data_IF_114535695682
#
_entry.id   IF_114535695682
#
_cell.length_a   1.000
_cell.length_b   1.000
_cell.length_c   1.000
_cell.angle_alpha   90.00
_cell.angle_beta   90.00
_cell.angle_gamma   90.00
#
_symmetry.space_group_name_H-M   'P 1'
#
loop_
_entity.id
_entity.type
_entity.pdbx_description
1 polymer ?
#
# COMPACT_ATOMS: atom_id res chain seq x y z
N UNK A 1 -11.36 -2.01 13.89
CA UNK A 1 -10.10 -1.55 13.02
C UNK A 1 -9.17 -0.59 13.38
N UNK A 2 -7.88 -0.83 13.73
CA UNK A 2 -7.22 -1.00 14.40
C UNK A 2 -6.32 0.52 13.71
N UNK A 3 -6.37 0.20 12.04
CA UNK A 3 -5.09 1.03 11.65
C UNK A 3 -6.12 1.36 10.23
N UNK A 4 -5.89 2.77 10.16
CA UNK A 4 -6.25 3.51 8.51
C UNK A 4 -5.25 3.71 7.71
N UNK A 5 -5.11 3.41 6.34
CA UNK A 5 -3.97 3.41 5.38
C UNK A 5 -4.73 4.53 4.32
N UNK A 6 -4.19 5.21 4.12
CA UNK A 6 -4.55 6.47 3.12
C UNK A 6 -3.48 6.99 1.78
N UNK A 7 -2.84 6.89 0.96
CA UNK A 7 -4.31 6.34 -0.04
C UNK A 7 -3.77 4.21 0.17
N UNK A 8 -5.22 3.91 -0.47
CA UNK A 8 -4.67 2.60 -0.50
C UNK A 8 -4.04 1.64 -2.31
N UNK A 9 -4.58 3.05 -3.41
CA UNK A 9 -3.89 2.69 -4.38
C UNK A 9 -3.24 4.06 -4.17
N UNK A 10 -2.52 3.41 -5.47
CA UNK A 10 -1.58 4.99 -6.22
C UNK A 10 -0.82 4.64 -7.40
N UNK A 11 -0.15 6.04 -7.76
CA UNK A 11 1.04 5.77 -8.79
C UNK A 11 2.26 6.01 -8.65
N UNK A 12 2.97 5.64 -8.77
CA UNK A 12 4.70 6.30 -8.70
C UNK A 12 5.42 6.46 -9.61
N UNK A 13 5.49 7.61 -10.07
CA UNK A 13 6.32 7.94 -11.30
C UNK A 13 7.96 7.93 -11.16
N UNK A 14 8.49 7.47 -12.32
CA UNK A 14 9.87 7.12 -12.42
C UNK A 14 10.88 7.85 -11.24
N UNK A 15 11.76 7.23 -10.84
CA UNK A 15 12.32 8.63 -9.71
C UNK A 15 11.30 9.32 -8.62
N UNK A 16 10.25 8.91 -8.26
CA UNK A 16 9.03 9.93 -7.28
C UNK A 16 9.52 9.23 -6.25
N UNK A 17 8.55 9.41 -5.45
CA UNK A 17 8.24 8.89 -4.50
C UNK A 17 6.79 9.08 -3.61
N UNK A 18 6.11 8.17 -3.06
CA UNK A 18 4.47 8.17 -2.91
C UNK A 18 4.54 8.60 -1.66
N UNK A 19 3.66 8.83 -0.71
CA UNK A 19 3.22 8.99 0.57
C UNK A 19 2.26 8.24 0.96
N UNK A 20 2.59 6.99 2.02
CA UNK A 20 1.17 6.32 2.54
C UNK A 20 0.96 6.89 4.20
N UNK A 21 -0.13 7.47 4.08
CA UNK A 21 -0.39 8.07 5.84
C UNK A 21 -1.25 6.50 6.22
N UNK A 22 -0.40 6.39 7.81
CA UNK A 22 -1.01 4.92 8.79
C UNK A 22 -0.92 5.82 9.57
N UNK A 23 -2.21 5.55 10.37
CA UNK A 23 -3.35 5.75 11.35
C UNK A 23 -3.43 4.58 12.47
N UNK A 24 -2.68 4.53 13.25
CA UNK A 24 -3.41 3.75 14.57
C UNK A 24 -4.55 4.48 15.81
N UNK A 25 -5.18 3.50 15.82
CA UNK A 25 -6.47 4.00 16.74
C UNK A 25 -5.66 3.23 18.03
N UNK A 26 -6.51 3.92 19.41
CA UNK A 26 -5.84 3.02 20.42
C UNK A 26 -6.46 1.95 20.56
N UNK A 27 -5.93 0.49 21.03
CA UNK A 27 -6.57 -0.64 21.17
C UNK A 27 -5.24 -1.94 21.81
N UNK A 28 -5.57 -2.83 22.43
CA UNK A 28 -4.37 -4.06 22.65
C UNK A 28 -3.37 -4.07 21.51
N UNK A 29 -2.13 -4.64 22.13
CA UNK A 29 -1.08 -4.96 21.55
C UNK A 29 -1.32 -6.00 20.71
N UNK A 30 -0.88 -5.86 19.25
CA UNK A 30 -0.97 -6.68 18.03
C UNK A 30 0.16 -6.61 17.11
N UNK A 31 0.37 -7.86 16.82
CA UNK A 31 1.65 -7.64 15.41
C UNK A 31 0.66 -7.72 14.11
N UNK A 32 0.84 -6.60 13.22
CA UNK A 32 0.07 -6.55 11.88
C UNK A 32 1.59 -6.31 10.83
N UNK A 33 0.66 -6.10 9.60
CA UNK A 33 1.69 -6.44 8.59
C UNK A 33 0.65 -5.34 7.15
N UNK A 34 1.39 -4.46 6.72
CA UNK A 34 1.06 -3.78 5.34
C UNK A 34 1.65 -4.15 4.32
N UNK A 35 0.92 -4.99 3.33
CA UNK A 35 1.52 -5.71 2.09
C UNK A 35 1.54 -4.59 0.95
N UNK A 36 2.60 -4.23 0.43
CA UNK A 36 2.49 -3.60 -0.44
C UNK A 36 2.85 -4.18 -1.87
N UNK A 37 1.65 -4.34 -3.27
CA UNK A 37 1.80 -5.12 -4.48
C UNK A 37 2.03 -3.90 -5.30
N UNK A 38 2.58 -4.22 -6.36
CA UNK A 38 2.92 -2.99 -7.54
C UNK A 38 2.65 -4.20 -8.42
N UNK A 39 2.43 -3.43 -9.48
CA UNK A 39 2.79 -3.62 -11.03
C UNK A 39 3.15 -2.39 -11.67
N UNK A 40 4.00 -2.79 -13.07
CA UNK A 40 4.18 -1.68 -13.76
C UNK A 40 3.05 -1.10 -14.24
N UNK A 41 2.69 0.22 -14.36
CA UNK A 41 1.47 0.89 -15.22
C UNK A 41 1.96 1.06 -16.55
N UNK A 42 1.60 1.07 -17.82
CA UNK A 42 1.26 1.27 -18.78
C UNK A 42 1.51 3.07 -19.03
N UNK A 43 1.80 3.16 -20.42
CA UNK A 43 1.87 5.05 -20.21
C UNK A 43 0.41 5.38 -20.88
N UNK A 44 0.06 6.44 -19.86
CA UNK A 44 -1.57 6.54 -20.24
C UNK A 44 -2.21 6.19 -19.40
N UNK A 45 -2.19 4.69 -18.42
CA UNK A 45 -3.30 4.22 -17.65
C UNK A 45 -3.35 4.76 -16.04
N UNK A 46 -4.57 4.93 -16.52
CA UNK A 46 -5.84 5.69 -15.33
C UNK A 46 -6.63 4.91 -15.21
N UNK A 47 -7.27 4.80 -13.89
CA UNK A 47 -7.23 4.43 -12.56
C UNK A 47 -6.30 3.42 -11.96
N UNK A 48 -5.41 3.82 -10.87
CA UNK A 48 -4.57 2.61 -10.72
C UNK A 48 -5.32 1.59 -10.11
N UNK A 49 -6.31 1.19 -9.54
CA UNK A 49 -7.37 0.37 -8.88
C UNK A 49 -7.24 -0.72 -10.12
N UNK A 50 -7.81 0.21 -11.42
CA UNK A 50 -8.38 -0.91 -12.69
C UNK A 50 -7.00 -1.60 -13.06
N UNK A 51 -6.04 -0.89 -13.39
CA UNK A 51 -4.63 -1.60 -13.50
C UNK A 51 -4.05 -2.78 -12.79
N UNK A 52 -4.07 -2.30 -11.44
CA UNK A 52 -3.87 -3.37 -10.66
C UNK A 52 -4.73 -4.69 -10.78
N UNK A 53 -5.88 -4.56 -10.59
CA UNK A 53 -7.43 -5.66 -10.78
C UNK A 53 -6.56 -6.46 -11.90
N UNK A 54 -6.25 -5.39 -12.85
CA UNK A 54 -6.14 -6.23 -14.48
C UNK A 54 -4.34 -6.92 -14.65
N UNK A 55 -3.48 -6.62 -13.45
CA UNK A 55 -2.32 -7.49 -13.35
C UNK A 55 -2.04 -8.29 -13.15
N UNK A 56 -1.36 -8.68 -14.36
CA UNK A 56 -1.15 -10.47 -14.17
C UNK A 56 0.41 -10.98 -13.46
N UNK A 57 1.05 -10.02 -13.50
CA UNK A 57 2.77 -10.12 -12.73
C UNK A 57 2.21 -9.05 -11.55
N UNK A 58 2.96 -9.41 -10.50
CA UNK A 58 2.78 -8.38 -8.90
C UNK A 58 4.20 -8.73 -8.28
N UNK A 59 4.41 -7.83 -8.10
CA UNK A 59 5.83 -7.57 -6.97
C UNK A 59 5.17 -7.14 -5.63
N UNK A 60 5.90 -7.89 -4.50
CA UNK A 60 5.12 -7.98 -3.30
C UNK A 60 6.32 -7.61 -1.95
N UNK A 61 5.98 -6.10 -1.49
CA UNK A 61 6.46 -6.01 -0.37
C UNK A 61 5.77 -6.41 0.83
N UNK A 62 6.33 -6.74 2.21
CA UNK A 62 5.85 -7.00 3.50
C UNK A 62 6.59 -5.48 4.51
N UNK A 63 5.82 -4.79 4.89
CA UNK A 63 6.38 -4.14 5.68
C UNK A 63 5.31 -4.55 7.09
N UNK A 64 6.31 -5.26 8.38
CA UNK A 64 5.67 -5.12 9.54
C UNK A 64 4.94 -3.79 10.46
N UNK A 65 4.06 -4.17 11.10
CA UNK A 65 3.50 -3.09 12.13
C UNK A 65 3.46 -3.55 13.56
N UNK A 66 4.24 -3.00 14.00
CA UNK A 66 4.39 -3.45 15.61
C UNK A 66 3.76 -2.32 16.40
N UNK A 67 3.37 -2.71 17.65
CA UNK A 67 3.23 -2.07 18.52
C UNK A 67 3.57 -3.35 19.98
N UNK A 68 4.62 -2.04 20.59
CA UNK A 68 4.91 -2.62 21.99
C UNK A 68 3.85 -1.97 23.27
N UNK A 69 3.41 -2.68 24.21
CA UNK A 69 3.15 -2.32 25.18
C UNK A 69 3.85 -0.99 25.74
#
# INVERSE_FOLDING_TARGET
MLYRVNPVFGVVEPGKSSRIDILRQNGAAKIDKMVLVTTRAEEGELPSREAFNRARNTEMMVLPLLVQE
#
